data_IF_456828133375
#
_entry.id   IF_456828133375
#
_cell.length_a   1.000
_cell.length_b   1.000
_cell.length_c   1.000
_cell.angle_alpha   90.00
_cell.angle_beta   90.00
_cell.angle_gamma   90.00
#
_symmetry.space_group_name_H-M   'P 1'
#
loop_
_entity.id
_entity.type
_entity.pdbx_description
1 polymer ?
#
# COMPACT_ATOMS: atom_id res chain seq x y z
N UNK A 1 18.52 14.80 66.80
CA UNK A 1 17.33 15.43 66.72
C UNK A 1 17.92 16.78 65.20
N UNK A 2 17.69 16.45 64.20
CA UNK A 2 16.61 16.03 64.07
C UNK A 2 16.59 15.90 62.52
N UNK A 3 15.80 14.69 62.32
CA UNK A 3 15.14 14.16 60.53
C UNK A 3 14.43 15.42 60.24
N UNK A 4 14.50 15.48 58.97
CA UNK A 4 13.47 15.93 57.80
C UNK A 4 13.46 15.30 56.34
N UNK A 5 13.26 14.02 55.79
CA UNK A 5 12.29 13.65 55.22
C UNK A 5 12.97 14.30 53.85
N UNK A 6 12.44 13.19 52.96
CA UNK A 6 13.30 13.51 51.31
C UNK A 6 11.86 13.66 50.63
N UNK A 7 11.65 14.95 49.91
CA UNK A 7 10.19 14.89 49.14
C UNK A 7 10.83 14.49 48.25
N UNK A 8 9.72 12.89 47.76
CA UNK A 8 9.88 12.09 46.36
C UNK A 8 9.02 13.34 45.65
N UNK A 9 10.28 13.58 44.42
CA UNK A 9 9.63 14.24 43.40
C UNK A 9 9.07 13.24 42.34
N UNK A 10 8.40 12.82 42.28
CA UNK A 10 7.21 11.87 41.52
C UNK A 10 6.86 12.56 40.63
N UNK A 11 6.70 12.52 39.29
CA UNK A 11 6.01 13.15 37.85
C UNK A 11 6.15 14.42 37.06
N UNK A 12 6.88 13.89 36.10
CA UNK A 12 6.64 14.58 34.84
C UNK A 12 6.97 13.38 33.74
N UNK A 13 6.31 12.64 33.57
CA UNK A 13 6.27 11.84 32.31
C UNK A 13 4.91 11.76 31.51
N UNK A 14 4.74 13.18 31.18
CA UNK A 14 3.81 13.84 30.06
C UNK A 14 4.06 14.77 29.56
N UNK A 15 4.89 14.21 28.20
CA UNK A 15 5.34 15.22 27.08
C UNK A 15 5.33 14.39 25.74
N UNK A 16 3.91 13.59 25.51
CA UNK A 16 4.15 13.00 24.25
C UNK A 16 2.46 13.07 23.55
N UNK A 17 2.57 14.51 22.89
CA UNK A 17 1.15 14.74 22.28
C UNK A 17 0.96 16.35 21.71
N UNK A 18 1.53 17.14 21.75
CA UNK A 18 1.91 18.29 21.65
C UNK A 18 2.82 18.77 20.56
N UNK A 19 3.69 18.23 20.27
CA UNK A 19 4.70 19.26 19.43
C UNK A 19 4.95 19.53 18.08
N UNK A 20 3.69 18.71 17.64
CA UNK A 20 3.50 18.46 16.09
C UNK A 20 3.17 20.21 15.47
N UNK A 21 1.93 20.87 16.02
CA UNK A 21 2.35 22.15 15.56
C UNK A 21 3.57 22.99 15.73
N UNK A 22 4.22 22.86 16.74
CA UNK A 22 5.28 23.51 17.18
C UNK A 22 6.46 23.52 16.21
N UNK A 23 6.32 22.33 15.98
CA UNK A 23 7.75 21.65 14.90
C UNK A 23 7.72 22.52 13.34
N UNK A 24 6.17 22.87 13.25
CA UNK A 24 6.20 23.60 11.49
C UNK A 24 6.11 24.58 11.70
N UNK A 25 5.99 25.53 12.70
CA UNK A 25 6.17 26.52 12.52
C UNK A 25 7.22 26.90 12.72
N UNK A 26 7.85 26.43 13.76
CA UNK A 26 9.76 26.62 13.70
C UNK A 26 10.57 26.23 12.99
N UNK A 27 10.19 25.21 11.78
CA UNK A 27 10.70 24.87 11.03
C UNK A 27 10.94 26.28 9.50
N UNK A 28 9.56 26.35 9.98
CA UNK A 28 9.10 27.78 8.59
C UNK A 28 10.04 29.11 9.84
N UNK A 29 10.33 29.05 11.00
CA UNK A 29 11.04 30.07 11.34
C UNK A 29 12.27 29.85 10.75
N UNK A 30 12.86 28.78 10.89
CA UNK A 30 14.59 28.63 10.64
C UNK A 30 14.59 28.69 8.67
N UNK A 31 13.58 28.37 8.05
CA UNK A 31 13.54 28.65 6.75
C UNK A 31 13.58 30.42 6.03
N UNK A 32 13.03 30.73 6.67
CA UNK A 32 12.43 32.37 7.17
C UNK A 32 14.03 32.88 7.23
N UNK A 33 14.50 32.90 8.15
CA UNK A 33 16.04 32.95 8.74
C UNK A 33 16.86 32.73 7.60
N UNK A 34 16.83 31.24 7.35
CA UNK A 34 18.28 31.11 6.26
C UNK A 34 17.72 32.04 5.05
N UNK A 35 16.34 32.53 4.45
CA UNK A 35 16.31 33.20 3.62
C UNK A 35 16.85 34.51 3.67
N UNK A 36 17.05 35.05 4.95
CA UNK A 36 17.30 36.11 5.36
C UNK A 36 18.55 36.43 5.65
N UNK A 37 19.59 35.52 6.05
CA UNK A 37 20.94 35.36 5.82
C UNK A 37 21.46 34.79 4.72
N UNK A 38 20.86 34.59 4.00
CA UNK A 38 21.27 34.40 2.05
C UNK A 38 20.91 36.01 1.27
N UNK A 39 19.87 36.78 1.84
CA UNK A 39 19.49 38.51 1.44
C UNK A 39 20.76 39.36 1.96
N UNK A 40 20.52 39.37 2.87
CA UNK A 40 21.89 39.86 3.43
C UNK A 40 23.25 39.55 3.19
N UNK A 41 23.50 38.18 3.09
CA UNK A 41 24.88 37.85 2.34
C UNK A 41 24.81 38.65 1.07
N UNK A 42 23.99 38.17 -0.09
CA UNK A 42 24.28 39.10 -1.16
C UNK A 42 24.09 39.97 -1.14
N UNK A 43 23.48 40.88 -0.53
CA UNK A 43 23.83 42.20 -0.44
C UNK A 43 24.87 42.97 -0.06
N UNK A 44 25.57 42.32 1.25
CA UNK A 44 26.96 42.22 2.01
C UNK A 44 28.05 42.08 0.43
N UNK A 45 27.67 41.28 -0.01
CA UNK A 45 28.67 40.60 -1.49
C UNK A 45 28.59 41.89 -2.50
N UNK A 46 27.22 42.76 -2.71
CA UNK A 46 27.02 43.52 -3.73
C UNK A 46 27.77 44.87 -3.08
N UNK A 47 27.98 45.04 -2.11
CA UNK A 47 28.31 46.01 -1.04
C UNK A 47 30.11 46.16 -1.09
N UNK A 48 30.68 45.05 -0.94
CA UNK A 48 32.35 44.35 -0.71
C UNK A 48 32.90 45.14 -2.37
N UNK A 49 31.71 44.48 -3.38
CA UNK A 49 32.55 45.13 -4.76
C UNK A 49 32.79 46.72 -4.95
N UNK A 50 32.35 47.70 -3.97
CA UNK A 50 32.38 48.73 -4.06
C UNK A 50 33.48 49.29 -3.05
N UNK A 51 34.01 48.27 -2.36
CA UNK A 51 35.46 48.65 -1.59
C UNK A 51 36.53 48.16 -2.53
N UNK A 52 38.00 48.70 -1.98
CA UNK A 52 38.84 49.01 -2.23
C UNK A 52 39.36 47.07 -2.10
N UNK A 53 39.50 47.08 -1.19
CA UNK A 53 39.96 45.81 -0.12
C UNK A 53 38.65 44.48 -0.47
N UNK A 54 38.37 43.99 -1.87
CA UNK A 54 37.26 43.21 -1.95
C UNK A 54 37.22 42.22 -1.44
N UNK A 55 38.31 41.29 -1.26
CA UNK A 55 38.56 39.82 -1.61
C UNK A 55 38.66 39.64 0.33
N UNK A 56 38.84 40.94 0.63
CA UNK A 56 38.87 40.62 2.77
C UNK A 56 37.31 40.65 3.05
N UNK A 57 37.20 41.93 2.24
CA UNK A 57 35.43 41.89 2.16
C UNK A 57 34.44 40.93 2.09
N UNK A 58 34.90 40.12 1.57
CA UNK A 58 34.05 38.94 0.68
C UNK A 58 34.41 37.61 1.62
N UNK A 59 35.33 37.43 2.13
CA UNK A 59 35.72 36.94 3.33
C UNK A 59 35.05 36.92 4.53
N UNK A 60 34.92 38.26 4.63
CA UNK A 60 34.22 38.35 5.75
C UNK A 60 32.57 38.01 5.99
N UNK A 61 32.31 38.45 4.67
CA UNK A 61 30.79 38.64 4.50
C UNK A 61 30.53 36.43 4.62
N UNK A 62 31.52 36.52 3.98
CA UNK A 62 31.36 34.89 3.95
C UNK A 62 31.20 33.82 5.50
N UNK A 63 32.23 34.10 6.27
CA UNK A 63 32.54 34.02 7.39
C UNK A 63 30.91 34.19 8.41
N UNK A 64 31.01 35.68 8.57
CA UNK A 64 29.81 36.57 9.21
C UNK A 64 28.61 35.28 8.69
N UNK A 65 28.20 34.90 6.91
CA UNK A 65 26.93 33.99 6.78
C UNK A 65 27.10 32.91 7.07
N UNK A 66 28.30 31.79 7.02
CA UNK A 66 28.99 30.48 7.73
C UNK A 66 28.21 30.71 9.02
N UNK A 67 28.24 31.61 9.80
CA UNK A 67 28.28 31.32 11.69
C UNK A 67 26.57 31.69 12.10
N UNK A 68 26.12 32.11 11.26
CA UNK A 68 24.46 32.49 11.27
C UNK A 68 24.02 31.18 10.48
N UNK A 69 24.03 30.41 9.18
CA UNK A 69 23.93 29.78 8.78
C UNK A 69 24.07 28.20 9.39
N UNK A 70 25.28 27.89 10.05
CA UNK A 70 25.67 26.67 10.77
C UNK A 70 25.08 27.16 12.14
N UNK A 71 24.66 28.19 12.75
CA UNK A 71 23.73 27.65 14.14
C UNK A 71 22.37 27.67 13.31
N UNK A 72 21.49 28.20 12.58
CA UNK A 72 20.15 27.14 11.90
C UNK A 72 20.01 25.99 11.51
N UNK A 73 20.94 25.46 10.75
CA UNK A 73 21.71 24.06 10.91
C UNK A 73 21.66 22.89 11.75
N UNK A 74 22.60 24.18 13.18
CA UNK A 74 22.29 23.05 14.45
C UNK A 74 20.56 22.86 15.16
N UNK A 75 20.33 23.96 14.76
CA UNK A 75 18.47 24.17 15.27
C UNK A 75 17.56 22.79 14.69
N UNK A 76 17.97 23.36 13.10
CA UNK A 76 17.34 21.98 11.80
C UNK A 76 17.67 20.82 12.15
N UNK A 77 18.86 20.63 12.91
CA UNK A 77 19.59 18.63 13.26
C UNK A 77 18.55 18.55 14.50
N UNK A 78 18.56 19.53 15.23
CA UNK A 78 17.82 18.50 16.59
C UNK A 78 15.88 18.70 16.59
N UNK A 79 15.61 19.14 15.31
CA UNK A 79 14.40 18.85 15.37
C UNK A 79 13.89 17.50 14.45
N UNK A 80 15.19 17.31 13.71
CA UNK A 80 15.31 16.46 12.49
C UNK A 80 15.39 14.94 13.59
N UNK A 81 16.39 15.16 14.72
CA UNK A 81 16.32 14.06 15.60
C UNK A 81 15.53 13.51 16.45
N UNK A 82 14.65 14.83 16.94
CA UNK A 82 13.01 14.28 17.29
C UNK A 82 12.45 13.75 16.62
N UNK A 83 12.41 14.19 15.23
CA UNK A 83 10.86 13.38 14.66
C UNK A 83 11.47 12.06 14.35
N UNK A 84 12.73 11.51 13.81
CA UNK A 84 13.36 10.10 13.92
C UNK A 84 13.12 9.59 14.83
N UNK A 85 13.78 10.30 16.70
CA UNK A 85 13.16 9.43 17.52
C UNK A 85 11.72 9.10 17.64
N UNK A 86 11.06 9.80 17.59
CA UNK A 86 9.25 9.83 17.37
C UNK A 86 8.76 8.65 16.56
N UNK A 87 9.45 8.69 15.36
CA UNK A 87 9.31 7.80 14.11
C UNK A 87 9.79 6.30 14.37
N UNK A 88 10.36 6.37 14.99
CA UNK A 88 11.21 5.38 15.86
C UNK A 88 10.26 4.51 16.44
N UNK A 89 10.25 5.15 18.03
CA UNK A 89 8.95 4.69 18.85
C UNK A 89 7.52 4.61 18.19
N UNK A 90 7.10 5.40 17.12
CA UNK A 90 5.99 4.94 16.52
C UNK A 90 5.75 3.53 16.19
N UNK A 91 6.94 3.35 15.10
CA UNK A 91 7.51 2.01 14.54
C UNK A 91 7.75 0.63 15.35
N UNK A 92 8.22 0.90 16.56
CA UNK A 92 8.58 -0.15 17.73
C UNK A 92 7.33 -0.55 18.07
N UNK A 93 6.23 0.66 18.31
CA UNK A 93 4.55 0.28 19.27
C UNK A 93 3.93 -0.12 18.16
N UNK A 94 3.92 -0.25 16.86
CA UNK A 94 3.62 -1.28 15.57
C UNK A 94 3.82 -2.60 15.85
N UNK A 95 5.53 -2.53 15.71
CA UNK A 95 5.76 -4.37 15.97
C UNK A 95 5.03 -4.79 16.87
N UNK A 96 5.35 -3.96 18.31
CA UNK A 96 4.77 -4.70 19.59
C UNK A 96 3.73 -5.09 19.71
N UNK A 97 2.79 -4.16 19.01
CA UNK A 97 1.03 -4.41 18.42
C UNK A 97 1.06 -6.21 18.01
N UNK A 98 1.77 -5.73 16.57
CA UNK A 98 1.17 -6.75 15.44
C UNK A 98 2.08 -8.20 16.48
N UNK A 99 3.10 -7.98 17.38
CA UNK A 99 3.78 -9.38 17.80
C UNK A 99 2.88 -9.26 19.31
N UNK A 100 2.20 -8.80 19.41
CA UNK A 100 1.09 -9.08 20.60
C UNK A 100 0.34 -10.33 20.46
N UNK A 101 0.25 -11.10 22.00
CA UNK A 101 -0.03 -12.64 21.93
C UNK A 101 -1.08 -12.42 21.27
N UNK A 102 -2.25 -11.89 21.87
CA UNK A 102 -3.65 -11.80 21.32
C UNK A 102 -3.71 -11.43 19.80
N UNK A 103 -2.32 -10.57 18.70
CA UNK A 103 -2.75 -10.53 17.47
C UNK A 103 -2.42 -11.74 17.09
N UNK A 104 -1.28 -12.04 17.78
CA UNK A 104 -0.66 -13.42 17.16
C UNK A 104 -1.18 -14.98 16.90
N UNK A 105 -2.30 -15.12 18.45
CA UNK A 105 -3.07 -15.84 18.70
C UNK A 105 -4.30 -15.74 17.35
N UNK A 106 -5.38 -14.61 17.03
CA UNK A 106 -5.80 -14.03 15.91
C UNK A 106 -5.52 -14.37 15.10
N UNK A 107 -4.05 -14.34 14.14
CA UNK A 107 -3.42 -14.33 13.09
C UNK A 107 -3.37 -16.14 12.96
N UNK A 108 -2.80 -16.56 13.97
CA UNK A 108 -2.86 -18.23 14.12
C UNK A 108 -4.33 -19.08 14.12
N UNK A 109 -5.12 -18.16 14.45
CA UNK A 109 -6.75 -19.10 14.68
C UNK A 109 -7.01 -18.52 12.92
N UNK A 110 -7.54 -17.45 12.50
CA UNK A 110 -7.30 -17.28 11.10
C UNK A 110 -6.61 -17.98 10.09
N UNK A 111 -5.48 -18.72 10.26
CA UNK A 111 -4.83 -19.12 8.94
C UNK A 111 -5.15 -20.31 9.81
N UNK A 112 -5.28 -21.36 10.66
CA UNK A 112 -5.62 -22.69 10.73
C UNK A 112 -7.15 -22.79 9.75
N UNK A 113 -8.47 -21.96 10.38
CA UNK A 113 -9.23 -21.73 9.66
C UNK A 113 -8.94 -21.71 8.28
N UNK A 114 -8.39 -20.63 7.53
CA UNK A 114 -8.30 -20.81 6.11
C UNK A 114 -7.60 -22.40 5.68
N UNK A 115 -6.74 -22.59 6.37
CA UNK A 115 -6.36 -24.37 5.80
C UNK A 115 -7.52 -25.41 5.98
N UNK A 116 -8.13 -25.19 7.11
CA UNK A 116 -9.20 -26.18 7.25
C UNK A 116 -10.26 -26.07 6.07
N UNK A 117 -10.64 -24.71 5.40
CA UNK A 117 -11.67 -24.37 4.51
C UNK A 117 -10.89 -25.03 3.06
N UNK A 118 -9.46 -24.83 3.16
CA UNK A 118 -9.16 -25.43 2.08
C UNK A 118 -9.07 -26.55 1.75
N UNK A 119 -8.97 -27.20 2.51
CA UNK A 119 -8.64 -29.01 3.20
C UNK A 119 -10.35 -29.79 2.55
N UNK A 120 -11.73 -28.71 3.54
CA UNK A 120 -12.89 -28.95 2.76
C UNK A 120 -12.49 -29.29 1.42
N UNK A 121 -12.39 -27.48 0.72
CA UNK A 121 -12.86 -27.48 -0.25
C UNK A 121 -11.89 -28.70 -1.55
N UNK A 122 -10.63 -28.75 -1.15
CA UNK A 122 -9.86 -30.34 -1.76
C UNK A 122 -10.87 -31.63 -1.78
N UNK A 123 -11.03 -31.60 -0.62
CA UNK A 123 -12.29 -33.07 0.10
C UNK A 123 -13.41 -33.29 -0.68
N UNK A 124 -14.22 -32.51 -0.87
CA UNK A 124 -15.27 -32.54 -1.97
C UNK A 124 -15.12 -32.46 -3.26
N UNK A 125 -13.70 -31.43 -3.75
CA UNK A 125 -13.38 -32.07 -5.16
C UNK A 125 -13.00 -33.12 -5.61
N UNK A 126 -12.48 -33.80 -4.54
CA UNK A 126 -12.10 -35.46 -4.81
C UNK A 126 -12.64 -36.19 -4.65
N UNK A 127 -14.32 -36.08 -3.47
CA UNK A 127 -14.88 -36.94 -3.60
C UNK A 127 -15.82 -36.67 -4.76
N UNK A 128 -16.47 -35.54 -5.58
CA UNK A 128 -16.81 -35.44 -6.27
C UNK A 128 -16.38 -35.70 -7.78
N UNK A 129 -15.10 -35.77 -8.42
CA UNK A 129 -13.82 -36.64 -8.96
C UNK A 129 -13.87 -38.09 -9.00
N UNK A 130 -14.39 -38.50 -7.38
CA UNK A 130 -14.65 -39.71 -7.53
C UNK A 130 -15.91 -40.51 -7.88
N UNK A 131 -17.39 -39.50 -7.75
CA UNK A 131 -18.59 -40.27 -7.62
C UNK A 131 -18.22 -39.98 -9.33
N UNK A 132 -18.07 -38.83 -10.02
CA UNK A 132 -18.11 -38.74 -11.65
C UNK A 132 -17.46 -40.03 -12.29
N UNK A 133 -16.22 -40.58 -12.01
CA UNK A 133 -15.46 -41.68 -12.43
C UNK A 133 -16.47 -42.35 -12.14
N UNK A 134 -16.76 -42.93 -11.04
CA UNK A 134 -17.43 -43.90 -10.70
C UNK A 134 -18.81 -43.89 -11.42
N UNK A 135 -19.57 -42.94 -11.66
CA UNK A 135 -20.87 -42.75 -13.04
C UNK A 135 -20.32 -42.92 -13.98
N UNK A 136 -19.35 -42.58 -14.20
CA UNK A 136 -18.61 -43.19 -15.81
C UNK A 136 -18.53 -44.43 -15.81
N UNK A 137 -17.68 -45.23 -14.89
CA UNK A 137 -17.12 -46.47 -15.45
C UNK A 137 -18.82 -47.38 -14.96
N UNK A 138 -19.69 -47.08 -14.38
CA UNK A 138 -21.15 -47.40 -14.63
C UNK A 138 -21.74 -47.34 -15.34
N UNK A 139 -21.56 -45.96 -16.17
CA UNK A 139 -22.26 -45.97 -17.70
C UNK A 139 -21.86 -46.94 -18.43
N UNK A 140 -19.96 -46.98 -18.87
CA UNK A 140 -19.28 -48.04 -19.49
C UNK A 140 -19.58 -49.42 -19.74
N UNK A 141 -19.91 -49.78 -17.72
CA UNK A 141 -19.95 -51.07 -17.73
C UNK A 141 -21.43 -51.42 -18.37
N UNK A 142 -22.76 -50.51 -18.52
CA UNK A 142 -23.93 -50.78 -18.59
C UNK A 142 -24.14 -50.60 -20.14
N UNK A 143 -23.06 -49.88 -20.87
CA UNK A 143 -22.91 -49.97 -22.57
C UNK A 143 -23.57 -49.16 -23.33
N UNK A 144 -23.74 -48.41 -24.22
CA UNK A 144 -24.79 -47.45 -25.06
C UNK A 144 -26.17 -47.58 -24.89
N UNK A 145 -26.94 -47.25 -23.90
CA UNK A 145 -28.27 -47.43 -24.06
C UNK A 145 -28.74 -47.14 -25.65
N UNK A 146 -28.72 -48.29 -26.28
CA UNK A 146 -29.72 -48.22 -27.32
C UNK A 146 -30.94 -48.44 -26.75
N UNK A 147 -31.66 -47.46 -26.50
CA UNK A 147 -33.26 -47.34 -27.17
C UNK A 147 -34.00 -48.10 -27.71
N UNK A 148 -33.84 -49.57 -27.44
CA UNK A 148 -34.59 -50.62 -27.64
C UNK A 148 -36.24 -50.41 -27.97
N UNK A 149 -36.71 -50.19 -29.22
CA UNK A 149 -38.37 -49.59 -29.23
C UNK A 149 -39.12 -50.94 -28.73
N UNK A 150 -39.04 -51.37 -27.61
CA UNK A 150 -39.97 -51.85 -27.21
C UNK A 150 -41.60 -51.68 -27.48
N UNK A 151 -41.94 -52.87 -28.45
CA UNK A 151 -43.67 -53.15 -28.83
C UNK A 151 -44.85 -52.31 -28.85
N UNK A 152 -45.27 -51.92 -30.30
CA UNK A 152 -46.53 -51.77 -30.44
C UNK A 152 -47.53 -50.49 -29.62
N UNK A 153 -46.48 -49.16 -29.64
CA UNK A 153 -47.54 -48.32 -29.63
C UNK A 153 -46.73 -47.38 -30.70
N UNK A 154 -47.56 -47.51 -31.51
CA UNK A 154 -47.09 -46.22 -33.34
C UNK A 154 -47.11 -45.03 -32.61
N UNK A 155 -45.94 -44.30 -33.40
CA UNK A 155 -45.93 -43.12 -33.32
C UNK A 155 -46.77 -41.84 -33.10
N UNK A 156 -47.48 -41.73 -32.07
CA UNK A 156 -48.16 -40.41 -31.56
C UNK A 156 -47.38 -39.31 -31.05
N UNK A 157 -46.84 -39.04 -32.50
CA UNK A 157 -46.04 -37.70 -32.65
C UNK A 157 -45.54 -37.42 -34.10
N UNK A 158 -46.36 -35.96 -34.25
CA UNK A 158 -45.57 -35.91 -35.64
C UNK A 158 -44.16 -35.50 -35.34
N UNK A 159 -43.96 -36.06 -36.80
CA UNK A 159 -42.40 -36.07 -37.28
C UNK A 159 -41.84 -34.48 -36.59
N UNK A 160 -40.89 -33.98 -35.69
CA UNK A 160 -40.26 -33.04 -35.48
C UNK A 160 -39.17 -32.84 -36.56
N UNK A 161 -39.72 -31.69 -37.39
CA UNK A 161 -39.02 -31.17 -38.57
C UNK A 161 -37.95 -30.93 -37.71
N UNK A 162 -36.49 -31.02 -38.87
CA UNK A 162 -35.28 -30.99 -38.15
C UNK A 162 -35.03 -29.42 -38.43
N UNK A 163 -35.35 -28.59 -36.87
CA UNK A 163 -34.79 -27.60 -36.67
C UNK A 163 -33.89 -27.14 -36.98
N UNK A 164 -33.07 -26.09 -38.37
CA UNK A 164 -32.03 -25.71 -38.28
C UNK A 164 -31.30 -25.35 -37.22
N UNK A 165 -29.66 -25.36 -36.76
CA UNK A 165 -29.40 -25.03 -35.25
C UNK A 165 -29.77 -23.36 -35.24
N UNK A 166 -30.08 -22.82 -34.31
CA UNK A 166 -30.48 -21.33 -34.13
C UNK A 166 -29.14 -20.67 -34.30
N UNK A 167 -28.82 -19.90 -35.21
CA UNK A 167 -27.63 -19.29 -34.81
C UNK A 167 -27.99 -18.76 -33.38
N UNK A 168 -27.29 -18.67 -32.41
CA UNK A 168 -27.27 -17.42 -31.39
C UNK A 168 -26.21 -17.25 -31.81
N UNK A 169 -26.82 -15.91 -32.78
CA UNK A 169 -26.11 -14.87 -33.06
C UNK A 169 -26.99 -13.55 -32.05
N UNK A 170 -25.78 -12.57 -31.64
CA UNK A 170 -26.81 -11.73 -30.69
C UNK A 170 -27.69 -10.61 -31.65
N UNK A 171 -28.94 -10.41 -31.29
CA UNK A 171 -29.51 -9.28 -32.03
C UNK A 171 -28.32 -8.43 -32.23
N UNK A 172 -29.01 -7.17 -33.77
CA UNK A 172 -28.37 -5.96 -33.43
C UNK A 172 -28.60 -5.08 -31.48
N UNK A 173 -29.03 -5.20 -30.88
CA UNK A 173 -29.26 -4.21 -29.82
C UNK A 173 -28.36 -5.12 -28.94
N UNK A 174 -28.24 -6.59 -28.38
CA UNK A 174 -27.47 -7.04 -27.70
C UNK A 174 -26.32 -7.08 -28.00
N UNK A 175 -26.45 -6.76 -29.13
CA UNK A 175 -24.55 -6.47 -29.88
C UNK A 175 -23.95 -4.82 -29.13
N UNK A 176 -25.03 -4.39 -29.82
CA UNK A 176 -24.78 -2.90 -29.00
C UNK A 176 -24.51 -3.09 -27.40
N UNK A 177 -25.46 -3.77 -26.74
CA UNK A 177 -25.28 -3.45 -25.34
C UNK A 177 -24.04 -4.08 -24.44
N UNK A 178 -23.86 -5.22 -25.73
CA UNK A 178 -22.13 -5.76 -25.18
C UNK A 178 -21.12 -4.92 -25.52
N UNK A 179 -21.17 -4.13 -26.72
CA UNK A 179 -20.08 -3.29 -26.67
C UNK A 179 -19.93 -2.08 -25.58
N UNK A 180 -21.03 -1.62 -25.26
CA UNK A 180 -21.20 -0.22 -24.24
C UNK A 180 -20.78 -1.36 -23.14
N UNK A 181 -21.08 -1.95 -22.79
CA UNK A 181 -20.56 -2.81 -21.71
C UNK A 181 -19.27 -2.88 -21.57
N UNK A 182 -18.87 -3.65 -22.50
CA UNK A 182 -17.30 -3.65 -22.87
C UNK A 182 -16.42 -2.31 -22.80
N UNK A 183 -16.79 -1.32 -23.47
CA UNK A 183 -16.40 0.10 -23.18
C UNK A 183 -16.22 0.03 -21.80
N UNK A 184 -17.39 0.15 -21.45
CA UNK A 184 -17.62 1.05 -19.89
C UNK A 184 -16.71 -0.62 -19.08
N UNK A 185 -16.50 -0.95 -18.95
CA UNK A 185 -15.19 -2.06 -18.20
C UNK A 185 -13.90 -1.91 -18.42
N UNK A 186 -13.57 -1.33 -19.90
CA UNK A 186 -12.44 -0.98 -19.98
C UNK A 186 -12.31 0.39 -19.47
N UNK A 187 -13.22 1.67 -19.38
CA UNK A 187 -13.22 2.77 -18.29
C UNK A 187 -12.93 2.40 -17.62
N UNK A 188 -13.34 1.63 -16.61
CA UNK A 188 -13.24 1.39 -14.92
C UNK A 188 -12.18 0.69 -14.64
N UNK A 189 -11.49 -0.22 -15.53
CA UNK A 189 -10.17 -0.28 -15.30
C UNK A 189 -9.24 0.17 -15.49
N UNK A 190 -9.23 1.40 -16.59
CA UNK A 190 -8.33 2.27 -16.62
C UNK A 190 -8.56 3.50 -15.18
N UNK A 191 -10.06 3.69 -15.19
CA UNK A 191 -9.40 4.48 -13.78
C UNK A 191 -9.16 3.39 -12.53
N UNK A 192 -9.34 2.50 -12.29
CA UNK A 192 -8.54 1.70 -11.40
C UNK A 192 -7.56 1.58 -11.19
N UNK A 193 -6.67 1.68 -12.43
CA UNK A 193 -5.44 1.76 -12.86
C UNK A 193 -4.54 3.05 -12.05
N UNK A 194 -5.42 4.20 -12.53
CA UNK A 194 -5.25 5.62 -12.01
C UNK A 194 -4.92 5.52 -10.72
N UNK A 195 -6.09 5.43 -10.08
CA UNK A 195 -6.20 5.11 -8.74
C UNK A 195 -5.23 4.54 -8.06
N UNK A 196 -5.15 3.18 -8.52
CA UNK A 196 -3.73 2.69 -8.07
C UNK A 196 -2.20 3.01 -8.20
N UNK A 197 -2.19 3.88 -9.13
CA UNK A 197 -0.98 4.33 -9.34
C UNK A 197 -0.91 5.65 -8.26
N UNK A 198 -2.01 7.00 -8.16
CA UNK A 198 -2.19 7.65 -7.24
C UNK A 198 -1.81 7.46 -6.09
N UNK A 199 -2.38 6.00 -5.48
CA UNK A 199 -2.65 5.89 -4.14
C UNK A 199 -0.69 5.09 -3.96
N UNK A 200 0.05 4.53 -5.09
CA UNK A 200 1.09 3.88 -4.81
C UNK A 200 2.44 5.27 -4.60
N UNK A 201 2.58 6.23 -5.38
CA UNK A 201 2.75 7.70 -5.50
C UNK A 201 2.52 8.34 -4.37
N UNK A 202 1.56 8.63 -3.57
CA UNK A 202 1.62 8.97 -2.35
C UNK A 202 1.97 7.92 -1.06
N UNK A 203 1.93 7.13 -1.35
CA UNK A 203 2.66 5.72 -0.41
C UNK A 203 4.16 5.84 -0.52
N UNK A 204 4.67 7.38 -1.11
CA UNK A 204 5.70 7.11 -1.07
C UNK A 204 7.06 5.92 -0.79
N UNK A 205 6.53 4.77 -1.29
CA UNK A 205 7.32 3.43 -1.42
C UNK A 205 8.29 3.43 -2.71
N UNK A 206 9.45 3.87 -2.97
CA UNK A 206 10.34 3.33 -4.06
C UNK A 206 10.39 1.78 -4.02
N UNK A 207 9.72 1.52 -5.37
CA UNK A 207 10.84 -0.20 -5.65
C UNK A 207 11.88 -0.40 -5.46
N UNK A 208 12.16 -1.16 -4.15
CA UNK A 208 13.03 -1.53 -4.28
C UNK A 208 14.01 -2.04 -5.23
N UNK A 209 15.09 -1.03 -5.26
CA UNK A 209 16.21 -1.30 -6.19
C UNK A 209 16.77 -2.97 -6.56
N UNK A 210 16.66 -3.30 -7.29
CA UNK A 210 16.99 -4.56 -7.22
C UNK A 210 18.59 -5.40 -6.90
N UNK A 211 18.39 -5.87 -5.70
CA UNK A 211 19.76 -6.62 -5.71
C UNK A 211 21.11 -6.63 -6.52
N UNK A 212 22.26 -5.76 -6.88
CA UNK A 212 22.96 -6.56 -7.47
C UNK A 212 23.69 -7.92 -7.64
N UNK A 213 23.56 -8.35 -8.75
CA UNK A 213 23.81 -10.14 -9.08
C UNK A 213 25.15 -10.54 -8.01
N UNK A 214 25.54 -11.55 -7.39
CA UNK A 214 26.20 -11.91 -6.62
C UNK A 214 27.62 -12.14 -7.48
N UNK A 215 28.80 -11.59 -7.00
CA UNK A 215 30.07 -11.03 -7.93
C UNK A 215 30.62 -13.14 -7.85
N UNK A 216 30.97 -13.47 -9.11
CA UNK A 216 31.78 -14.40 -9.16
C UNK A 216 33.06 -14.26 -8.93
#
# INVERSE_FOLDING_TARGET
MKHFVPLAIAIAAFAAHAQAPDDAAERARIRGERQAAEARYTEAQKACRAKFAVNDCLDDARRAHNVEVNELKRQERVLNDAERKRKAAERQRDIDERNSPERQKEAAEKRAKAAAEQQEREAQAAEKAAKKSADDAERARRGPRVKEPHGSSGPQGKPRDPKAPASHAPTPDEAAKNRAAYEERLREAQRHKAEVAERNAKKGKSASADLPPPAR
#
